data_IF_119451897094
#
_entry.id   IF_119451897094
#
_cell.length_a   1.000
_cell.length_b   1.000
_cell.length_c   1.000
_cell.angle_alpha   90.00
_cell.angle_beta   90.00
_cell.angle_gamma   90.00
#
_symmetry.space_group_name_H-M   'P 1'
#
loop_
_entity.id
_entity.type
_entity.pdbx_description
1 polymer ?
#
# COMPACT_ATOMS: atom_id res chain seq x y z
N UNK A 1 18.92 -30.81 7.31
CA UNK A 1 17.79 -30.36 8.46
C UNK A 1 16.70 -30.32 7.69
N UNK A 2 15.65 -30.64 8.63
CA UNK A 2 14.17 -30.70 7.88
C UNK A 2 13.59 -29.25 8.37
N UNK A 3 13.20 -28.97 7.00
CA UNK A 3 12.12 -27.29 7.11
C UNK A 3 11.14 -27.74 8.04
N UNK A 4 10.92 -26.40 9.50
CA UNK A 4 10.05 -26.11 10.22
C UNK A 4 8.73 -26.29 9.55
N UNK A 5 7.77 -26.65 9.66
CA UNK A 5 6.89 -26.48 9.20
C UNK A 5 6.39 -25.20 9.42
N UNK A 6 6.41 -24.71 10.77
CA UNK A 6 5.82 -23.05 11.05
C UNK A 6 6.78 -22.40 10.56
N UNK A 7 7.84 -22.67 9.80
CA UNK A 7 8.68 -21.75 9.59
C UNK A 7 8.21 -21.07 7.96
N UNK A 8 8.11 -19.17 7.75
CA UNK A 8 7.32 -18.82 6.33
C UNK A 8 8.68 -18.83 5.30
N UNK A 9 8.38 -19.38 4.07
CA UNK A 9 9.52 -19.60 3.02
C UNK A 9 9.74 -18.40 2.85
N UNK A 10 11.41 -17.87 2.61
CA UNK A 10 11.89 -16.82 2.85
C UNK A 10 11.26 -16.31 1.58
N UNK A 11 11.35 -16.83 0.52
CA UNK A 11 10.24 -16.35 -0.70
C UNK A 11 9.16 -15.41 -0.38
N UNK A 12 8.71 -16.12 0.35
CA UNK A 12 7.38 -15.60 1.35
C UNK A 12 7.21 -14.13 1.73
N UNK A 13 8.00 -14.18 2.35
CA UNK A 13 8.62 -13.26 3.60
C UNK A 13 9.50 -11.79 2.78
N UNK A 14 10.33 -12.30 1.87
CA UNK A 14 11.09 -11.26 0.64
C UNK A 14 9.67 -10.60 -0.02
N UNK A 15 9.02 -11.26 -0.72
CA UNK A 15 7.88 -10.69 -1.32
C UNK A 15 6.92 -10.34 -0.41
N UNK A 16 6.18 -10.50 1.11
CA UNK A 16 5.72 -9.55 1.83
C UNK A 16 6.19 -8.09 2.11
N UNK A 17 7.98 -8.27 2.41
CA UNK A 17 8.91 -6.89 2.51
C UNK A 17 8.64 -5.94 1.61
N UNK A 18 9.06 -6.50 0.28
CA UNK A 18 8.57 -5.88 -1.05
C UNK A 18 7.41 -5.18 -0.82
N UNK A 19 6.20 -5.34 -0.90
CA UNK A 19 4.62 -4.85 -1.21
C UNK A 19 5.04 -3.93 0.47
N UNK A 20 5.46 -4.12 1.82
CA UNK A 20 5.53 -3.09 2.98
C UNK A 20 6.29 -2.10 2.03
N UNK A 21 7.61 -2.51 1.90
CA UNK A 21 8.25 -1.42 1.10
C UNK A 21 7.16 -0.54 0.16
N UNK A 22 6.36 -1.27 -0.72
CA UNK A 22 5.96 0.22 -1.69
C UNK A 22 4.95 0.68 -1.10
N UNK A 23 3.76 0.04 -0.45
CA UNK A 23 3.47 0.81 0.78
C UNK A 23 3.79 2.19 1.57
N UNK A 24 5.06 1.87 2.03
CA UNK A 24 5.46 2.73 3.19
C UNK A 24 5.84 3.90 2.17
N UNK A 25 6.41 3.54 0.71
CA UNK A 25 6.99 4.23 0.02
C UNK A 25 5.62 5.67 -0.37
N UNK A 26 4.23 4.76 -0.98
CA UNK A 26 3.63 5.75 -1.02
C UNK A 26 2.91 6.37 -0.02
N UNK A 27 3.13 5.94 1.08
CA UNK A 27 2.11 6.83 2.25
C UNK A 27 3.27 8.07 2.64
N UNK A 28 4.59 7.81 2.11
CA UNK A 28 5.59 8.71 1.90
C UNK A 28 4.98 10.00 1.63
N UNK A 29 5.28 9.45 0.09
CA UNK A 29 4.52 10.24 -1.19
C UNK A 29 3.00 11.18 -0.66
N UNK A 30 2.09 10.19 -0.40
CA UNK A 30 0.89 10.86 0.00
C UNK A 30 1.34 12.19 0.82
N UNK A 31 2.08 11.99 2.06
CA UNK A 31 2.16 12.75 3.61
C UNK A 31 3.40 14.16 2.78
N UNK A 32 4.29 14.11 1.94
CA UNK A 32 4.95 14.82 1.72
C UNK A 32 5.14 15.49 0.27
N UNK A 33 4.60 14.48 -0.63
CA UNK A 33 4.56 15.17 -2.03
C UNK A 33 2.78 14.69 -2.42
N UNK A 34 1.91 15.80 -2.03
CA UNK A 34 0.87 15.07 -1.67
C UNK A 34 -0.11 15.47 -3.09
N UNK A 35 0.21 16.55 -3.85
CA UNK A 35 0.01 17.17 -4.96
C UNK A 35 0.59 16.05 -6.10
N UNK A 36 1.97 15.55 -6.26
CA UNK A 36 2.29 14.34 -7.42
C UNK A 36 1.67 13.42 -6.99
N UNK A 37 1.61 13.21 -5.64
CA UNK A 37 0.36 11.55 -5.67
C UNK A 37 -0.81 11.55 -6.05
N UNK A 38 -1.50 12.77 -5.93
CA UNK A 38 -2.67 13.11 -6.99
C UNK A 38 -3.10 12.82 -7.19
N UNK A 39 -1.49 13.35 -8.62
CA UNK A 39 -1.86 13.67 -10.11
C UNK A 39 -1.67 12.08 -10.52
N UNK A 40 -0.53 11.27 -10.03
CA UNK A 40 -0.20 10.03 -10.28
C UNK A 40 -0.99 9.31 -10.44
N UNK A 41 -2.20 8.97 -8.98
CA UNK A 41 -3.09 8.09 -8.45
C UNK A 41 -4.10 8.69 -10.41
N UNK A 42 -4.45 10.03 -10.07
CA UNK A 42 -5.62 10.45 -11.43
C UNK A 42 -5.43 10.04 -13.09
N UNK A 43 -3.80 9.86 -12.96
CA UNK A 43 -3.45 9.66 -14.40
C UNK A 43 -3.58 8.35 -15.04
N UNK A 44 -3.38 7.29 -13.72
CA UNK A 44 -3.51 6.17 -14.04
C UNK A 44 -4.93 5.74 -14.00
N UNK A 45 -5.83 5.93 -13.31
CA UNK A 45 -7.34 6.40 -13.17
C UNK A 45 -7.88 6.56 -14.85
N UNK A 46 -7.43 7.82 -15.55
CA UNK A 46 -7.55 8.29 -16.50
C UNK A 46 -7.12 7.47 -17.79
N UNK A 47 -5.87 6.66 -17.72
CA UNK A 47 -5.30 5.81 -18.85
C UNK A 47 -6.13 5.05 -19.47
N UNK A 48 -5.68 5.24 -20.76
CA UNK A 48 -6.26 4.32 -21.76
C UNK A 48 -5.50 3.41 -22.38
N UNK A 49 -5.89 1.65 -22.27
CA UNK A 49 -7.32 1.10 -21.98
C UNK A 49 -7.32 0.74 -20.39
N UNK A 50 -8.62 1.19 -19.70
CA UNK A 50 -8.50 1.50 -18.18
C UNK A 50 -8.19 -0.18 -17.65
N UNK A 51 -7.43 -0.48 -17.00
CA UNK A 51 -7.34 -1.47 -16.05
C UNK A 51 -8.26 -1.67 -14.97
N UNK A 52 -8.96 -0.84 -14.77
CA UNK A 52 -9.46 -0.05 -13.48
C UNK A 52 -11.20 -0.86 -13.43
N UNK A 53 -12.11 -1.82 -13.09
CA UNK A 53 -13.22 -2.06 -13.24
C UNK A 53 -14.04 -0.83 -12.40
N UNK A 54 -13.61 -0.39 -11.13
CA UNK A 54 -14.23 0.59 -10.66
C UNK A 54 -13.84 2.38 -10.88
N UNK A 55 -12.92 2.40 -11.95
CA UNK A 55 -12.23 3.59 -12.21
C UNK A 55 -13.20 5.19 -11.67
N UNK A 56 -14.25 5.00 -12.45
CA UNK A 56 -15.41 5.76 -12.40
C UNK A 56 -15.54 6.51 -10.61
N UNK A 57 -15.76 5.42 -9.94
CA UNK A 57 -16.13 5.46 -8.46
C UNK A 57 -14.65 6.73 -7.66
N UNK A 58 -13.67 6.12 -8.16
CA UNK A 58 -12.48 6.65 -7.38
C UNK A 58 -12.51 8.09 -8.17
N UNK A 59 -12.79 8.19 -9.23
CA UNK A 59 -12.77 9.63 -10.49
C UNK A 59 -13.80 10.34 -9.83
N UNK A 60 -14.70 10.19 -9.36
CA UNK A 60 -15.78 10.65 -8.53
C UNK A 60 -15.44 10.98 -6.94
N UNK A 61 -14.37 10.55 -6.53
CA UNK A 61 -14.07 11.22 -5.05
C UNK A 61 -13.17 11.82 -4.97
N UNK A 62 -12.43 11.52 -5.94
CA UNK A 62 -11.21 12.51 -6.35
C UNK A 62 -11.57 14.12 -6.81
N UNK A 63 -12.91 14.15 -7.08
CA UNK A 63 -13.53 15.14 -7.46
C UNK A 63 -13.23 16.53 -6.39
N UNK A 64 -13.22 15.96 -5.10
CA UNK A 64 -12.90 16.71 -3.77
C UNK A 64 -11.72 16.42 -3.49
N UNK A 65 -10.80 17.21 -4.20
CA UNK A 65 -9.12 16.75 -3.41
C UNK A 65 -8.77 16.86 -1.94
N UNK A 66 -9.40 17.95 -1.68
CA UNK A 66 -8.90 18.15 -0.54
C UNK A 66 -9.73 16.84 0.34
N UNK A 67 -11.17 16.84 0.60
CA UNK A 67 -11.57 15.60 1.11
C UNK A 67 -10.97 13.94 0.78
N UNK A 68 -10.97 13.85 -0.65
CA UNK A 68 -10.07 12.43 -1.08
C UNK A 68 -8.40 12.62 -0.35
N UNK A 69 -8.16 13.86 -0.29
CA UNK A 69 -6.08 13.59 -0.01
C UNK A 69 -6.43 12.65 2.16
N UNK A 70 -8.01 14.07 2.56
CA UNK A 70 -7.71 13.58 4.03
C UNK A 70 -8.22 12.36 4.64
N UNK A 71 -8.94 11.70 3.36
CA UNK A 71 -9.10 9.88 3.67
C UNK A 71 -8.30 9.29 3.80
N UNK A 72 -7.30 9.42 2.92
CA UNK A 72 -6.04 8.81 2.16
C UNK A 72 -5.22 8.78 3.52
N UNK A 73 -4.77 9.86 3.95
CA UNK A 73 -3.90 10.25 5.43
C UNK A 73 -4.54 9.28 6.25
N UNK A 74 -5.58 9.27 6.63
CA UNK A 74 -6.29 8.80 7.62
C UNK A 74 -6.19 7.29 7.61
N UNK A 75 -6.83 6.71 6.68
CA UNK A 75 -6.34 5.36 6.17
C UNK A 75 -5.24 4.48 5.58
N UNK A 76 -3.95 5.92 5.65
CA UNK A 76 -2.99 5.19 5.21
C UNK A 76 -1.98 5.03 6.97
N UNK A 77 -2.55 5.91 8.10
CA UNK A 77 -2.22 5.80 9.32
C UNK A 77 -2.61 4.24 9.74
N UNK A 78 -3.54 4.08 9.50
CA UNK A 78 -4.50 2.43 10.06
C UNK A 78 -3.72 1.73 8.97
N UNK A 79 -3.29 1.49 7.84
CA UNK A 79 -2.06 1.25 7.02
C UNK A 79 -1.24 1.02 7.72
N UNK A 80 -0.49 2.13 8.44
CA UNK A 80 0.76 1.84 8.72
C UNK A 80 1.13 1.06 9.63
N UNK A 81 -0.13 1.12 10.93
CA UNK A 81 -0.18 0.14 12.13
C UNK A 81 -0.27 -1.31 11.95
N UNK A 82 -0.88 -1.56 10.74
CA UNK A 82 -1.12 -2.82 10.47
C UNK A 82 0.11 -3.21 9.45
N UNK A 83 0.79 -2.87 8.90
CA UNK A 83 1.81 -3.62 8.17
C UNK A 83 3.08 -3.71 9.09
N UNK A 84 3.54 -2.15 9.99
CA UNK A 84 4.33 -2.68 10.74
C UNK A 84 3.75 -3.76 11.76
N UNK A 85 2.81 -4.17 12.55
CA UNK A 85 2.46 -5.13 13.20
C UNK A 85 2.73 -6.22 12.62
N UNK A 86 2.18 -6.50 10.86
CA UNK A 86 2.53 -7.58 10.32
C UNK A 86 3.87 -7.85 9.81
N UNK A 87 4.28 -6.82 9.61
CA UNK A 87 6.14 -6.99 9.44
C UNK A 87 6.84 -7.60 10.59
N UNK A 88 6.79 -7.42 11.65
CA UNK A 88 7.10 -8.09 12.87
C UNK A 88 6.64 -9.82 12.81
N UNK A 89 5.65 -9.36 12.92
CA UNK A 89 5.21 -11.11 12.66
C UNK A 89 5.70 -12.10 11.64
N UNK A 90 5.60 -11.58 10.20
CA UNK A 90 6.01 -12.21 9.19
C UNK A 90 7.88 -12.54 9.59
N UNK A 91 8.44 -11.60 9.65
CA UNK A 91 9.97 -11.93 10.47
C UNK A 91 10.13 -12.96 11.58
N UNK A 92 9.55 -12.89 12.40
CA UNK A 92 9.23 -13.81 13.77
C UNK A 92 8.80 -15.08 13.33
N UNK A 93 8.38 -15.36 11.98
CA UNK A 93 7.42 -16.79 11.68
C UNK A 93 8.57 -17.41 10.70
N UNK A 94 9.58 -16.34 10.17
CA UNK A 94 10.66 -16.49 9.47
C UNK A 94 12.38 -17.00 10.43
N UNK A 95 11.96 -16.55 11.40
CA UNK A 95 13.59 -16.24 12.56
C UNK A 95 12.91 -17.80 13.11
N UNK A 96 11.67 -18.25 13.57
CA UNK A 96 11.76 -18.84 14.46
C UNK A 96 11.62 -20.62 13.79
#
# INVERSE_FOLDING_TARGET
>A
MPANPDQLPLGFVLVFLLFSLLFLRNTYKLWLKTDSYYQDIYNSLTREPSLYPFREFFLKRMENKERWVLWQKAFSLLGLVAVLAADVLVVMAYIQ
#
